data_IF_086962390996
#
_entry.id   IF_086962390996
#
_cell.length_a   1.000
_cell.length_b   1.000
_cell.length_c   1.000
_cell.angle_alpha   90.00
_cell.angle_beta   90.00
_cell.angle_gamma   90.00
#
_symmetry.space_group_name_H-M   'P 1'
#
loop_
_entity.id
_entity.type
_entity.pdbx_description
1 polymer ?
#
# COMPACT_ATOMS: atom_id res chain seq x y z
N UNK A 1 8.38 3.42 20.20
CA UNK A 1 6.82 4.64 19.53
C UNK A 1 6.54 3.34 18.47
N UNK A 2 5.16 2.87 18.56
CA UNK A 2 4.30 2.12 17.88
C UNK A 2 4.17 2.57 16.54
N UNK A 3 4.37 2.06 15.58
CA UNK A 3 3.35 2.90 14.37
C UNK A 3 2.22 2.75 14.26
N UNK A 4 1.35 3.95 14.04
CA UNK A 4 0.03 4.02 13.05
C UNK A 4 0.06 2.37 12.10
N UNK A 5 -0.88 2.16 12.22
CA UNK A 5 -1.47 0.93 11.01
C UNK A 5 -2.14 1.57 10.29
N UNK A 6 -1.85 0.79 8.93
CA UNK A 6 -2.26 1.36 7.58
C UNK A 6 -3.19 -0.33 7.19
N UNK A 7 -4.55 -0.11 6.65
CA UNK A 7 -4.98 -1.16 6.79
C UNK A 7 -5.23 -1.27 5.45
N UNK A 8 -5.56 -2.51 4.76
CA UNK A 8 -5.21 -2.63 3.67
C UNK A 8 -5.96 -4.44 3.12
N UNK A 9 -6.90 -4.10 1.87
CA UNK A 9 -8.16 -4.86 1.73
C UNK A 9 -8.13 -5.03 0.25
N UNK A 10 -9.06 -5.87 -0.37
CA UNK A 10 -9.34 -6.17 -1.63
C UNK A 10 -10.47 -5.15 -1.93
N UNK A 11 -10.61 -5.64 -3.47
CA UNK A 11 -12.00 -5.68 -4.21
C UNK A 11 -12.99 -6.64 -3.78
N UNK A 12 -14.06 -6.93 -3.85
CA UNK A 12 -15.00 -8.05 -3.50
C UNK A 12 -14.93 -9.17 -4.58
N UNK A 13 -14.34 -10.64 -3.71
CA UNK A 13 -14.17 -12.06 -4.40
C UNK A 13 -13.36 -12.04 -5.25
N UNK A 14 -11.82 -11.45 -4.06
CA UNK A 14 -10.30 -11.46 -5.08
C UNK A 14 -10.34 -12.47 -5.36
N UNK A 15 -9.30 -12.82 -6.66
CA UNK A 15 -8.68 -14.03 -7.14
C UNK A 15 -7.60 -13.98 -6.30
N UNK A 16 -7.09 -15.50 -6.62
CA UNK A 16 -5.85 -15.91 -5.88
C UNK A 16 -5.12 -15.35 -5.92
N UNK A 17 -4.51 -14.93 -7.49
CA UNK A 17 -3.09 -14.04 -7.08
C UNK A 17 -3.07 -12.42 -6.83
N UNK A 18 -4.45 -12.07 -6.24
CA UNK A 18 -4.71 -10.77 -5.75
C UNK A 18 -5.12 -10.82 -4.18
N UNK A 19 -4.95 -11.85 -3.78
CA UNK A 19 -4.61 -12.41 -2.45
C UNK A 19 -3.45 -12.67 -2.15
N UNK A 20 -3.01 -13.04 -2.74
CA UNK A 20 -1.39 -13.51 -2.88
C UNK A 20 -0.80 -12.28 -2.54
N UNK A 21 -1.12 -11.49 -3.50
CA UNK A 21 -0.32 -10.03 -3.79
C UNK A 21 -0.33 -8.98 -2.54
N UNK A 22 -1.60 -9.55 -1.62
CA UNK A 22 -1.42 -8.52 -0.23
C UNK A 22 -1.08 -9.23 0.46
N UNK A 23 -1.38 -10.44 0.89
CA UNK A 23 -0.25 -11.01 1.98
C UNK A 23 0.83 -11.27 1.56
N UNK A 24 1.62 -10.91 0.36
CA UNK A 24 2.90 -10.95 0.08
C UNK A 24 3.21 -9.11 0.44
N UNK A 25 2.12 -7.99 0.13
CA UNK A 25 2.25 -6.79 0.87
C UNK A 25 2.35 -6.55 2.21
N UNK A 26 1.66 -7.22 2.77
CA UNK A 26 1.43 -7.56 4.73
C UNK A 26 2.57 -8.04 5.34
N UNK A 27 3.20 -8.73 4.13
CA UNK A 27 4.42 -9.54 5.00
C UNK A 27 5.80 -8.49 4.98
N UNK A 28 5.71 -7.88 4.60
CA UNK A 28 6.93 -6.68 4.64
C UNK A 28 6.94 -5.90 6.03
N UNK A 29 6.23 -5.43 6.46
CA UNK A 29 6.16 -4.87 7.50
C UNK A 29 5.02 -4.98 8.73
N UNK A 30 4.81 -5.41 10.03
CA UNK A 30 4.21 -5.48 11.35
C UNK A 30 2.81 -4.66 11.24
N UNK A 31 3.10 -3.14 10.91
CA UNK A 31 1.85 -2.20 10.71
C UNK A 31 1.16 -2.27 9.93
N UNK A 32 1.37 -3.20 8.66
CA UNK A 32 0.32 -3.11 7.10
C UNK A 32 -0.31 -4.08 7.75
N UNK A 33 -1.53 -4.19 7.82
CA UNK A 33 -2.59 -4.92 8.35
C UNK A 33 -3.45 -5.51 6.86
N UNK A 34 -3.87 -6.46 7.19
CA UNK A 34 -5.36 -6.80 5.96
C UNK A 34 -6.28 -7.31 6.85
N UNK A 35 -7.44 -6.48 6.41
CA UNK A 35 -8.66 -6.82 6.99
C UNK A 35 -9.11 -7.33 5.69
N UNK A 36 -10.01 -8.43 5.80
CA UNK A 36 -10.78 -9.26 4.98
C UNK A 36 -11.97 -8.48 4.28
N UNK A 37 -11.88 -8.70 2.67
CA UNK A 37 -12.90 -7.91 2.21
C UNK A 37 -14.58 -8.47 2.67
N UNK A 38 -14.59 -9.72 2.19
CA UNK A 38 -15.94 -10.52 2.96
C UNK A 38 -16.89 -9.78 1.99
N UNK A 39 -17.80 -9.46 2.27
CA UNK A 39 -18.98 -8.69 2.13
C UNK A 39 -19.35 -7.23 2.40
N UNK A 40 -18.42 -6.97 3.39
CA UNK A 40 -18.15 -5.45 3.13
C UNK A 40 -18.13 -4.49 2.42
N UNK A 41 -19.02 -3.21 2.61
CA UNK A 41 -19.56 -2.15 1.91
C UNK A 41 -17.60 -1.57 2.36
N UNK A 42 -18.10 -0.29 1.45
CA UNK A 42 -16.56 0.52 1.15
C UNK A 42 -17.00 1.28 2.63
N UNK A 43 -18.12 1.90 3.40
CA UNK A 43 -18.47 2.27 4.27
C UNK A 43 -17.69 1.14 5.70
N UNK A 44 -18.27 0.17 5.79
CA UNK A 44 -18.12 -0.85 6.77
C UNK A 44 -16.44 -1.28 6.84
N UNK A 45 -15.47 -0.80 5.67
CA UNK A 45 -14.44 -1.03 5.67
C UNK A 45 -13.79 -0.20 5.83
N UNK A 46 -14.31 1.24 6.12
CA UNK A 46 -13.70 2.17 6.83
C UNK A 46 -13.71 2.14 7.97
N UNK A 47 -14.92 1.76 8.68
CA UNK A 47 -15.13 1.40 9.96
C UNK A 47 -14.05 0.35 10.71
N UNK A 48 -14.24 -0.66 9.74
CA UNK A 48 -13.22 -1.63 10.51
C UNK A 48 -11.66 -0.94 10.52
N UNK A 49 -11.02 -0.26 9.34
CA UNK A 49 -9.89 0.56 9.03
C UNK A 49 -9.47 1.81 10.98
N UNK A 50 -10.48 2.39 10.86
CA UNK A 50 -10.46 3.27 12.19
C UNK A 50 -10.75 2.05 13.45
N UNK A 51 -11.31 0.88 13.44
CA UNK A 51 -11.19 0.64 14.70
C UNK A 51 -9.50 -0.45 15.08
N UNK A 52 -9.05 -0.63 13.60
CA UNK A 52 -7.92 -1.05 13.42
C UNK A 52 -6.63 0.44 14.15
N UNK A 53 -7.36 1.55 14.63
CA UNK A 53 -5.81 2.71 14.67
C UNK A 53 -5.72 3.44 13.32
N UNK A 54 -6.02 2.77 12.26
CA UNK A 54 -5.96 3.35 10.78
C UNK A 54 -6.23 4.50 10.62
N UNK A 55 -5.73 5.68 9.78
CA UNK A 55 -6.17 6.74 9.20
C UNK A 55 -5.79 6.62 7.96
N UNK A 56 -5.45 5.80 7.35
CA UNK A 56 -5.22 4.90 5.62
C UNK A 56 -6.04 3.52 5.56
N UNK A 57 -6.75 3.87 4.38
CA UNK A 57 -7.30 2.63 3.81
C UNK A 57 -6.81 2.62 2.42
N UNK A 58 -6.02 1.14 2.18
CA UNK A 58 -5.31 1.10 1.07
C UNK A 58 -6.51 -0.44 0.32
N UNK A 59 -7.34 -0.26 -1.02
CA UNK A 59 -7.53 -1.07 -1.74
C UNK A 59 -7.32 -1.29 -2.68
N UNK A 60 -6.65 -2.80 -2.93
CA UNK A 60 -6.32 -3.50 -4.67
C UNK A 60 -7.39 -4.22 -5.60
N UNK A 61 -7.95 -3.37 -6.39
CA UNK A 61 -8.69 -4.00 -7.46
C UNK A 61 -7.89 -4.95 -8.01
N UNK A 62 -8.47 -5.41 -9.14
CA UNK A 62 -8.18 -6.60 -10.50
C UNK A 62 -9.04 -6.53 -11.77
N UNK A 63 -8.00 -6.43 -12.37
CA UNK A 63 -8.18 -6.50 -13.87
C UNK A 63 -8.58 -8.30 -14.38
N UNK A 64 -8.89 -9.00 -14.78
CA UNK A 64 -9.12 -10.00 -15.25
C UNK A 64 -7.87 -11.51 -14.24
N UNK A 65 -8.71 -11.33 -13.28
CA UNK A 65 -7.68 -12.03 -12.39
C UNK A 65 -6.02 -11.46 -11.68
N UNK A 66 -5.94 -10.47 -12.04
CA UNK A 66 -4.75 -9.55 -11.74
C UNK A 66 -4.81 -8.59 -11.18
N UNK A 67 -4.56 -8.08 -10.25
CA UNK A 67 -3.76 -7.06 -9.28
C UNK A 67 -3.84 -5.82 -10.76
N UNK A 68 -4.33 -4.94 -10.64
CA UNK A 68 -4.60 -3.81 -11.60
C UNK A 68 -4.78 -2.34 -11.46
N UNK A 69 -4.88 -2.12 -9.87
CA UNK A 69 -4.92 -0.88 -9.21
C UNK A 69 -4.94 -0.71 -7.41
N UNK A 70 -3.84 -0.02 -7.32
CA UNK A 70 -4.08 0.04 -5.83
C UNK A 70 -4.33 1.35 -5.78
N UNK A 71 -5.54 1.71 -4.50
CA UNK A 71 -6.25 2.84 -4.33
C UNK A 71 -6.13 3.47 -2.73
N UNK A 72 -5.38 4.50 -2.58
CA UNK A 72 -5.35 5.10 -0.92
C UNK A 72 -6.63 6.20 -0.98
N UNK A 73 -7.04 5.90 0.51
CA UNK A 73 -7.77 6.87 1.10
C UNK A 73 -7.47 7.22 2.25
N UNK A 74 -7.11 8.59 2.76
CA UNK A 74 -6.80 9.48 4.18
C UNK A 74 -8.02 9.15 4.36
N UNK A 75 -8.56 9.16 5.72
CA UNK A 75 -9.76 8.91 7.36
C UNK A 75 -9.69 9.73 7.87
N UNK A 76 -8.37 10.58 7.72
CA UNK A 76 -8.33 11.83 9.33
C UNK A 76 -9.24 12.67 9.60
N UNK A 77 -10.21 12.57 8.34
CA UNK A 77 -11.25 13.61 8.33
C UNK A 77 -12.48 12.96 8.90
N UNK A 78 -12.33 11.83 9.01
CA UNK A 78 -13.69 10.61 8.90
C UNK A 78 -14.74 10.93 10.04
N UNK A 79 -14.21 10.97 11.06
CA UNK A 79 -14.79 10.83 13.00
C UNK A 79 -15.29 12.58 12.68
N UNK A 80 -15.14 13.46 11.84
CA UNK A 80 -15.51 14.84 11.84
C UNK A 80 -16.21 15.02 11.16
N UNK A 81 -16.48 14.91 10.03
CA UNK A 81 -17.11 15.09 8.49
C UNK A 81 -17.86 14.35 8.22
N UNK A 82 -17.48 12.20 7.99
CA UNK A 82 -17.70 11.76 7.57
C UNK A 82 -17.32 12.04 5.90
N UNK A 83 -16.20 12.18 5.86
CA UNK A 83 -15.32 12.84 4.62
C UNK A 83 -14.17 11.71 4.59
N UNK A 84 -14.47 11.37 2.94
CA UNK A 84 -13.08 10.38 2.83
C UNK A 84 -12.12 10.91 1.85
N UNK A 85 -10.99 11.25 1.75
CA UNK A 85 -9.97 11.79 0.90
C UNK A 85 -9.50 10.36 -0.15
N UNK A 86 -9.80 10.31 -1.19
CA UNK A 86 -9.73 9.70 -2.28
C UNK A 86 -7.96 10.09 -2.62
N UNK A 87 -6.51 9.86 -1.56
CA UNK A 87 -5.37 10.62 -2.13
C UNK A 87 -4.96 10.39 -3.32
N UNK A 88 -4.39 8.89 -3.38
CA UNK A 88 -3.73 8.64 -5.03
C UNK A 88 -4.57 6.94 -5.77
N UNK A 89 -4.28 7.16 -6.78
CA UNK A 89 -4.40 6.07 -7.46
C UNK A 89 -3.16 5.51 -7.91
N UNK A 90 -2.48 3.84 -7.84
CA UNK A 90 -1.39 3.39 -8.75
C UNK A 90 -2.07 2.43 -9.58
N UNK A 91 -1.87 2.54 -10.79
CA UNK A 91 -2.04 1.64 -11.95
C UNK A 91 -1.12 0.85 -11.76
N UNK A 92 -1.70 -0.83 -11.66
CA UNK A 92 -0.25 -1.90 -11.42
C UNK A 92 -0.38 -2.57 -12.66
N UNK A 93 0.77 -2.44 -13.42
CA UNK A 93 0.88 -3.03 -14.63
C UNK A 93 1.39 -4.75 -14.87
N UNK A 94 2.01 -5.12 -13.76
CA UNK A 94 2.39 -6.43 -13.48
C UNK A 94 2.59 -6.81 -12.35
N UNK A 95 2.65 -7.75 -11.03
CA UNK A 95 2.92 -8.45 -9.93
C UNK A 95 3.64 -9.53 -10.24
N UNK A 96 4.60 -9.45 -9.75
CA UNK A 96 5.57 -11.01 -9.76
C UNK A 96 5.92 -10.75 -7.95
N UNK A 97 4.94 -12.45 -7.36
CA UNK A 97 5.19 -12.59 -6.15
C UNK A 97 6.71 -12.39 -5.92
N UNK A 98 6.90 -12.52 -4.19
CA UNK A 98 7.91 -13.21 -3.51
C UNK A 98 8.62 -14.37 -4.20
N UNK A 99 7.55 -15.51 -3.76
CA UNK A 99 7.47 -16.91 -3.94
C UNK A 99 8.03 -17.41 -5.52
N UNK A 100 7.51 -16.28 -6.62
CA UNK A 100 7.90 -16.43 -7.84
C UNK A 100 9.09 -15.67 -8.39
N UNK A 101 9.65 -14.85 -7.70
CA UNK A 101 11.19 -14.34 -7.66
C UNK A 101 12.25 -14.61 -6.78
N UNK A 102 11.84 -15.69 -6.09
CA UNK A 102 12.46 -16.36 -5.06
C UNK A 102 13.04 -15.55 -4.01
N UNK A 103 12.01 -14.99 -3.72
CA UNK A 103 12.53 -13.77 -3.02
C UNK A 103 12.55 -14.77 -1.27
N UNK A 104 13.23 -14.21 -0.22
CA UNK A 104 13.39 -14.73 1.06
C UNK A 104 12.03 -14.08 1.74
N UNK A 105 11.51 -14.44 2.82
CA UNK A 105 10.25 -13.72 3.55
C UNK A 105 11.17 -13.30 4.34
N UNK A 106 10.29 -12.28 5.24
CA UNK A 106 10.91 -11.31 6.49
C UNK A 106 10.06 -11.46 7.65
N UNK A 107 11.44 -11.80 8.79
CA UNK A 107 10.96 -11.90 10.18
C UNK A 107 10.13 -10.11 10.45
N UNK A 108 8.53 -10.66 10.26
CA UNK A 108 8.11 -9.02 10.74
C UNK A 108 8.67 -8.40 12.14
N UNK A 109 8.58 -9.59 13.17
CA UNK A 109 8.81 -8.73 14.76
C UNK A 109 10.21 -7.79 14.48
N UNK A 110 11.03 -8.57 13.33
CA UNK A 110 12.66 -7.53 13.50
C UNK A 110 12.70 -6.16 12.62
N UNK A 111 11.25 -6.33 11.75
CA UNK A 111 11.40 -4.73 11.02
C UNK A 111 11.16 -4.02 12.15
N UNK A 112 12.22 -3.35 12.21
CA UNK A 112 11.69 -1.81 12.81
C UNK A 112 11.06 -0.40 11.95
N UNK A 113 11.29 -0.41 11.04
CA UNK A 113 11.01 0.68 9.46
C UNK A 113 11.18 0.09 7.96
N UNK A 114 9.98 1.04 7.44
CA UNK A 114 10.19 0.66 6.09
C UNK A 114 10.64 2.25 5.40
N UNK A 115 11.31 2.23 4.95
CA UNK A 115 12.15 3.73 3.97
C UNK A 115 12.24 3.36 2.53
N UNK A 116 11.90 4.68 1.84
CA UNK A 116 12.49 5.26 0.27
C UNK A 116 13.62 5.27 0.31
N UNK A 117 14.17 4.54 -0.52
CA UNK A 117 15.18 5.65 -1.36
C UNK A 117 15.33 6.75 -2.17
N UNK A 118 15.82 7.50 -1.35
CA UNK A 118 15.48 8.79 -2.56
C UNK A 118 15.98 9.06 -4.36
N UNK A 119 15.04 9.69 -4.58
CA UNK A 119 15.06 9.92 -5.87
C UNK A 119 15.87 11.04 -6.32
N UNK A 120 16.51 11.51 -7.07
CA UNK A 120 17.71 12.77 -7.44
C UNK A 120 16.70 13.04 -8.46
N UNK A 121 16.51 14.40 -8.65
CA UNK A 121 15.37 14.99 -9.25
C UNK A 121 14.54 14.64 -10.03
N UNK A 122 13.13 14.14 -8.82
CA UNK A 122 12.01 13.39 -9.43
C UNK A 122 11.03 14.17 -9.93
N UNK A 123 10.72 13.85 -10.59
CA UNK A 123 9.50 14.50 -11.41
C UNK A 123 8.12 14.24 -10.59
N UNK A 124 7.21 14.85 -11.32
CA UNK A 124 5.71 14.88 -10.41
C UNK A 124 4.91 13.45 -10.36
N UNK A 125 5.31 12.79 -11.07
CA UNK A 125 4.31 11.69 -11.22
C UNK A 125 5.43 10.85 -10.28
N UNK A 126 6.92 10.66 -9.91
CA UNK A 126 7.66 9.97 -9.19
C UNK A 126 7.34 10.72 -7.58
N UNK A 127 6.94 12.21 -7.78
CA UNK A 127 6.86 12.18 -6.16
C UNK A 127 5.28 12.00 -6.03
N UNK A 128 4.84 11.90 -6.62
CA UNK A 128 3.26 11.03 -6.34
C UNK A 128 3.16 9.85 -5.99
N UNK A 129 4.30 9.32 -6.68
CA UNK A 129 4.29 8.08 -5.79
C UNK A 129 5.17 7.51 -4.83
N UNK A 130 6.21 8.62 -4.80
CA UNK A 130 7.01 8.22 -3.24
C UNK A 130 5.95 8.83 -2.00
N UNK A 131 5.31 9.30 -2.05
CA UNK A 131 3.80 10.46 -1.25
C UNK A 131 3.29 8.83 -1.15
N UNK A 132 2.47 8.33 -2.14
CA UNK A 132 1.63 6.84 -1.88
C UNK A 132 2.15 5.88 -1.10
N UNK A 133 3.46 5.95 -2.14
CA UNK A 133 4.20 4.49 -1.05
C UNK A 133 4.38 5.17 0.26
N UNK A 134 4.40 6.18 0.67
CA UNK A 134 4.70 6.81 2.17
C UNK A 134 3.34 6.78 2.32
N UNK A 135 2.04 7.21 2.57
CA UNK A 135 1.01 6.87 2.65
C UNK A 135 0.27 5.42 3.18
N UNK A 136 0.93 4.31 2.42
CA UNK A 136 0.39 3.39 2.02
C UNK A 136 1.56 2.33 2.70
N UNK A 137 2.24 2.35 3.56
CA UNK A 137 3.65 2.08 4.04
C UNK A 137 3.84 2.58 5.66
N UNK A 138 3.20 3.81 5.87
CA UNK A 138 3.97 4.59 6.61
C UNK A 138 5.44 5.05 6.98
N UNK A 139 6.11 5.02 5.90
CA UNK A 139 7.19 4.80 6.03
C UNK A 139 8.01 5.87 6.71
N UNK A 140 9.19 5.66 7.10
CA UNK A 140 10.12 6.85 7.71
C UNK A 140 10.99 7.20 6.70
N UNK A 141 11.55 8.56 6.98
CA UNK A 141 12.44 9.22 6.28
C UNK A 141 13.65 8.50 6.09
N UNK A 142 14.37 8.69 7.80
CA UNK A 142 15.60 8.16 7.98
C UNK A 142 15.59 6.57 8.45
N UNK A 143 16.16 5.72 8.15
CA UNK A 143 16.10 4.27 8.87
C UNK A 143 16.70 4.27 10.49
N UNK A 144 16.13 3.38 11.32
CA UNK A 144 16.39 3.41 12.57
C UNK A 144 17.82 2.28 12.75
N UNK A 145 18.94 3.55 12.96
CA UNK A 145 20.22 2.91 13.34
C UNK A 145 20.39 1.90 14.12
N UNK A 146 21.07 0.71 13.65
CA UNK A 146 21.29 -0.49 14.25
C UNK A 146 20.28 -1.56 14.17
N UNK A 147 19.19 -1.20 13.43
CA UNK A 147 18.19 -2.09 13.11
C UNK A 147 17.53 -2.80 11.32
N UNK A 148 16.64 -3.64 11.48
CA UNK A 148 16.51 -4.22 10.47
C UNK A 148 15.53 -3.21 10.15
N UNK A 149 15.01 -2.99 8.78
CA UNK A 149 14.37 -2.32 8.03
C UNK A 149 14.28 -2.60 6.68
N UNK A 150 13.35 -2.26 5.91
CA UNK A 150 12.33 -2.54 4.60
C UNK A 150 13.52 -1.60 3.99
N UNK A 151 14.33 -1.22 2.38
CA UNK A 151 13.84 -0.75 1.84
C UNK A 151 13.37 -0.68 0.86
N UNK A 152 12.23 0.49 -0.07
CA UNK A 152 11.65 0.44 -1.14
C UNK A 152 12.66 0.89 -2.33
N UNK A 153 12.81 0.38 -3.41
CA UNK A 153 13.63 1.01 -4.30
C UNK A 153 12.70 1.17 -5.63
N UNK A 154 12.30 2.64 -6.13
CA UNK A 154 12.01 2.65 -7.24
C UNK A 154 12.86 2.78 -8.59
N UNK A 155 12.60 2.20 -9.40
CA UNK A 155 13.25 2.25 -10.39
C UNK A 155 12.32 3.46 -11.92
N UNK A 156 12.57 4.57 -12.05
CA UNK A 156 11.52 5.23 -12.44
C UNK A 156 11.18 4.60 -14.05
N UNK A 157 12.76 4.72 -14.55
CA UNK A 157 13.17 4.31 -16.17
C UNK A 157 12.12 2.53 -16.63
N UNK A 158 12.15 1.83 -15.71
CA UNK A 158 11.02 0.75 -16.06
C UNK A 158 9.83 0.51 -15.36
N UNK A 159 9.41 1.46 -14.24
CA UNK A 159 8.52 1.96 -13.83
C UNK A 159 8.51 0.38 -12.84
N UNK A 160 9.07 0.43 -12.02
CA UNK A 160 9.67 -1.10 -10.83
C UNK A 160 9.43 -0.39 -9.69
N UNK A 161 9.33 -1.07 -8.46
CA UNK A 161 9.20 -0.79 -7.00
C UNK A 161 9.65 -2.82 -6.66
N UNK A 162 10.63 -2.50 -5.85
CA UNK A 162 11.39 -3.28 -5.67
C UNK A 162 11.89 -2.98 -3.95
N UNK A 163 11.53 -4.46 -2.88
CA UNK A 163 12.14 -3.98 -1.52
C UNK A 163 13.38 -4.96 -1.50
N UNK A 164 14.09 -4.38 -0.56
CA UNK A 164 15.23 -4.89 0.45
C UNK A 164 15.45 -5.10 1.72
N UNK A 165 15.89 -6.33 2.68
CA UNK A 165 15.50 -6.18 4.04
C UNK A 165 17.37 -5.73 4.49
N UNK A 166 17.13 -4.80 4.96
CA UNK A 166 18.44 -3.63 5.74
C UNK A 166 19.11 -4.14 6.93
N UNK A 167 20.19 -4.56 7.06
CA UNK A 167 21.30 -3.77 6.48
C UNK A 167 21.92 -5.35 5.78
N UNK A 168 21.07 -7.11 5.70
CA UNK A 168 21.15 -8.13 5.36
C UNK A 168 20.97 -7.93 3.70
N UNK A 169 20.65 -6.83 3.19
CA UNK A 169 20.80 -6.92 1.49
C UNK A 169 19.96 -7.80 0.68
N UNK A 170 19.23 -8.73 0.97
CA UNK A 170 18.26 -9.56 0.07
C UNK A 170 17.17 -8.96 -0.07
N UNK A 171 16.66 -9.11 -1.36
CA UNK A 171 15.24 -8.80 -2.13
C UNK A 171 14.85 -9.82 -1.85
N UNK A 172 12.92 -9.08 -1.06
CA UNK A 172 12.05 -9.27 -0.12
C UNK A 172 10.61 -8.96 -0.77
N UNK A 173 9.56 -9.78 -0.35
CA UNK A 173 8.35 -8.90 -1.01
C UNK A 173 7.95 -9.08 -2.60
N UNK A 174 6.86 -8.33 -2.84
CA UNK A 174 6.82 -8.64 -4.41
C UNK A 174 7.51 -7.60 -4.83
N UNK A 175 7.67 -7.90 -6.12
CA UNK A 175 8.24 -6.87 -7.64
C UNK A 175 6.89 -6.18 -8.15
N UNK A 176 6.96 -5.18 -8.09
CA UNK A 176 5.54 -4.01 -8.41
C UNK A 176 6.07 -3.42 -9.39
N UNK A 177 5.44 -3.31 -11.08
CA UNK A 177 5.52 -3.02 -11.59
C UNK A 177 4.23 -2.07 -11.91
N UNK A 178 4.56 -0.70 -12.45
CA UNK A 178 3.32 0.27 -12.87
C UNK A 178 3.37 1.38 -14.16
N UNK A 179 2.11 1.55 -14.08
CA UNK A 179 1.84 2.13 -15.41
C UNK A 179 1.60 3.54 -15.11
N UNK A 180 0.80 4.20 -14.30
CA UNK A 180 0.45 5.54 -13.95
C UNK A 180 0.48 5.69 -12.07
N UNK A 181 0.31 7.02 -12.00
CA UNK A 181 0.05 7.23 -10.53
C UNK A 181 -0.51 8.76 -10.56
N UNK A 182 -1.85 8.62 -10.44
CA UNK A 182 -2.98 9.62 -10.27
C UNK A 182 -3.02 9.98 -8.76
N UNK A 183 -3.49 11.73 -8.94
CA UNK A 183 -3.75 12.27 -7.63
C UNK A 183 -5.16 12.80 -8.05
N UNK A 184 -5.90 12.09 -7.38
CA UNK A 184 -7.47 12.52 -8.13
C UNK A 184 -8.33 13.72 -7.27
N UNK A 185 -7.44 13.45 -5.68
CA UNK A 185 -7.96 14.22 -4.61
C UNK A 185 -9.11 14.80 -4.03
N UNK A 186 -10.15 13.19 -4.58
CA UNK A 186 -11.73 13.91 -4.76
C UNK A 186 -11.78 13.17 -3.12
N UNK A 187 -12.54 14.28 -2.59
CA UNK A 187 -13.48 14.27 -1.83
C UNK A 187 -14.89 13.43 -1.61
N UNK A 188 -15.17 12.34 -0.70
CA UNK A 188 -16.37 11.17 -0.59
C UNK A 188 -16.63 11.42 0.29
N UNK A 189 -18.43 12.12 0.14
CA UNK A 189 -19.07 12.11 0.96
C UNK A 189 -19.94 10.92 1.84
N UNK A 190 -20.01 10.20 3.05
CA UNK A 190 -20.36 8.84 2.91
C UNK A 190 -21.94 9.10 3.44
N UNK A 191 -23.22 9.68 2.37
CA UNK A 191 -24.00 9.88 2.95
C UNK A 191 -25.53 10.25 1.15
N UNK A 192 -24.84 10.42 0.73
CA UNK A 192 -25.41 10.65 -0.39
C UNK A 192 -25.27 9.26 -1.00
N UNK A 193 -26.37 8.78 -1.66
CA UNK A 193 -26.46 7.88 -2.80
C UNK A 193 -25.40 7.64 -3.74
N UNK A 194 -23.98 6.85 -3.53
CA UNK A 194 -23.57 6.69 -5.08
C UNK A 194 -24.39 6.04 -5.77
N UNK A 195 -25.06 6.08 -6.67
CA UNK A 195 -25.47 5.93 -8.34
C UNK A 195 -24.14 4.96 -8.82
N UNK A 196 -24.43 4.11 -9.26
CA UNK A 196 -23.07 3.44 -9.95
C UNK A 196 -23.10 3.87 -11.75
N UNK A 197 -21.68 4.11 -11.06
CA UNK A 197 -20.95 4.02 -13.07
C UNK A 197 -19.84 2.90 -13.21
#
# INVERSE_FOLDING_TARGET
>A
MKKQKVVVSTSREPSSKTRSFLKDLTSLVPWVVRVNRGKLTFYELIEEALMEGSNTLALIGEMRGNPSILRLYDLTEFTNSSKVLHTYTIMLKGITLSREAGHKGVNLEEVADIVIEPIVKADEEEKSLILALHQLFNSGIVPVEGKKHIRIIINPTFKLIKFKLMPINYEVGPIIRYSKVNMPKRIMELGEEVESE
#
